data_IF_666388249356
#
_entry.id   IF_666388249356
#
_cell.length_a   1.000
_cell.length_b   1.000
_cell.length_c   1.000
_cell.angle_alpha   90.00
_cell.angle_beta   90.00
_cell.angle_gamma   90.00
#
_symmetry.space_group_name_H-M   'P 1'
#
loop_
_entity.id
_entity.type
_entity.pdbx_description
1 polymer ?
#
# COMPACT_ATOMS: atom_id res chain seq x y z
N UNK A 1 5.98 6.21 -23.15
CA UNK A 1 6.05 7.95 -22.95
C UNK A 1 7.08 8.39 -23.57
N UNK A 2 7.26 8.29 -24.91
CA UNK A 2 8.56 8.60 -25.20
C UNK A 2 8.93 10.38 -24.46
N UNK A 3 9.94 10.58 -24.22
CA UNK A 3 10.02 12.02 -23.47
C UNK A 3 10.96 12.90 -24.95
N UNK A 4 10.11 13.66 -25.93
CA UNK A 4 10.87 14.36 -26.88
C UNK A 4 12.00 15.18 -26.38
N UNK A 5 13.16 14.99 -26.86
CA UNK A 5 14.73 15.76 -26.00
C UNK A 5 14.41 17.25 -26.99
N UNK A 6 13.88 17.49 -28.29
CA UNK A 6 13.51 18.67 -29.09
C UNK A 6 12.65 19.33 -27.98
N UNK A 7 11.46 18.42 -27.67
CA UNK A 7 10.54 19.97 -26.60
C UNK A 7 10.62 19.88 -25.31
N UNK A 8 11.71 19.04 -24.60
CA UNK A 8 12.34 19.06 -23.42
C UNK A 8 13.54 20.31 -23.75
N UNK A 9 13.99 20.72 -24.45
CA UNK A 9 15.14 21.44 -25.07
C UNK A 9 14.38 23.08 -24.93
N UNK A 10 13.20 22.94 -25.81
CA UNK A 10 12.85 24.30 -25.98
C UNK A 10 11.88 25.09 -25.16
N UNK A 11 11.67 24.03 -24.18
CA UNK A 11 11.36 24.64 -22.77
C UNK A 11 12.39 25.24 -21.50
N UNK A 12 13.61 24.21 -21.90
CA UNK A 12 14.75 25.00 -21.08
C UNK A 12 15.47 26.36 -21.72
N UNK A 13 15.49 26.42 -23.19
CA UNK A 13 15.60 27.85 -23.25
C UNK A 13 14.90 29.03 -23.19
N UNK A 14 13.63 28.54 -22.89
CA UNK A 14 12.38 29.72 -22.44
C UNK A 14 13.02 30.45 -20.89
N UNK A 15 12.95 29.44 -20.14
CA UNK A 15 13.13 29.46 -18.60
C UNK A 15 14.80 29.99 -18.65
N UNK A 16 15.40 30.23 -19.60
CA UNK A 16 16.79 30.22 -19.52
C UNK A 16 17.22 31.65 -19.59
N UNK A 17 16.30 32.58 -20.46
CA UNK A 17 16.66 34.17 -20.70
C UNK A 17 16.08 34.79 -20.27
N UNK A 18 15.75 34.08 -18.79
CA UNK A 18 15.63 35.62 -17.70
C UNK A 18 16.62 35.46 -16.23
N UNK A 19 17.99 34.39 -16.67
CA UNK A 19 18.70 34.53 -15.65
C UNK A 19 20.03 34.68 -15.69
N UNK A 20 20.67 35.77 -15.56
CA UNK A 20 22.06 36.18 -15.32
C UNK A 20 22.46 36.63 -13.82
N UNK A 21 22.73 35.97 -13.16
CA UNK A 21 23.55 36.44 -11.99
C UNK A 21 23.58 36.73 -10.68
N UNK A 22 22.84 35.75 -10.48
CA UNK A 22 22.75 36.07 -8.65
C UNK A 22 22.24 34.29 -8.03
N UNK A 23 23.31 33.78 -6.98
CA UNK A 23 23.14 32.41 -6.50
C UNK A 23 21.46 31.83 -6.55
N UNK A 24 21.12 32.74 -5.69
CA UNK A 24 19.42 32.78 -5.54
C UNK A 24 18.96 32.47 -7.33
N UNK A 25 19.10 33.19 -8.00
CA UNK A 25 18.48 33.10 -9.33
C UNK A 25 18.90 31.99 -9.50
N UNK A 26 19.92 31.41 -9.61
CA UNK A 26 20.56 30.25 -10.00
C UNK A 26 19.77 28.95 -9.31
N UNK A 27 19.81 29.01 -8.48
CA UNK A 27 18.70 27.76 -7.46
C UNK A 27 17.56 28.50 -7.80
N UNK A 28 17.05 29.26 -7.80
CA UNK A 28 15.28 29.39 -8.32
C UNK A 28 15.28 28.91 -9.60
N UNK A 29 16.49 28.94 -10.83
CA UNK A 29 16.22 28.27 -11.90
C UNK A 29 16.34 27.05 -12.30
N UNK A 30 17.41 26.23 -11.49
CA UNK A 30 17.33 24.88 -11.31
C UNK A 30 16.64 24.13 -10.65
N UNK A 31 15.79 25.12 -9.56
CA UNK A 31 14.28 24.58 -8.76
C UNK A 31 13.32 24.61 -10.36
N UNK A 32 12.99 25.47 -10.88
CA UNK A 32 12.14 25.18 -12.10
C UNK A 32 12.44 23.84 -12.99
N UNK A 33 13.89 23.68 -13.27
CA UNK A 33 14.01 23.00 -13.96
C UNK A 33 14.13 21.54 -13.09
N UNK A 34 13.74 21.55 -12.41
CA UNK A 34 14.32 20.11 -11.22
C UNK A 34 13.32 18.83 -11.50
N UNK A 35 11.78 18.75 -12.15
CA UNK A 35 11.62 18.06 -12.84
C UNK A 35 11.93 17.01 -13.57
N UNK A 36 12.55 17.94 -14.57
CA UNK A 36 13.21 17.29 -16.07
C UNK A 36 14.68 16.68 -15.42
N UNK A 37 15.17 17.59 -14.23
CA UNK A 37 16.99 16.84 -14.14
C UNK A 37 16.67 15.93 -13.32
N UNK A 38 15.57 15.34 -12.95
CA UNK A 38 15.17 14.13 -11.57
C UNK A 38 14.58 12.81 -13.09
N UNK A 39 14.21 13.46 -14.20
CA UNK A 39 13.81 12.79 -15.16
C UNK A 39 14.77 11.50 -16.10
N UNK A 40 15.88 12.92 -15.72
CA UNK A 40 17.26 12.70 -16.85
C UNK A 40 18.20 11.43 -15.45
N UNK A 41 17.84 12.18 -14.73
CA UNK A 41 18.56 11.10 -13.18
C UNK A 41 18.04 9.86 -13.36
N UNK A 42 16.64 9.48 -13.31
CA UNK A 42 16.19 8.47 -13.36
C UNK A 42 16.49 7.38 -14.76
N UNK A 43 16.66 8.22 -15.63
CA UNK A 43 17.07 7.46 -17.06
C UNK A 43 18.77 7.10 -16.29
N UNK A 44 19.34 7.41 -15.65
CA UNK A 44 20.86 7.15 -15.14
C UNK A 44 22.08 8.22 -15.84
N UNK A 45 21.49 9.50 -16.35
CA UNK A 45 22.18 10.41 -16.79
C UNK A 45 22.96 10.70 -15.34
N UNK A 46 24.70 10.53 -15.74
CA UNK A 46 25.88 11.70 -14.37
C UNK A 46 24.92 13.39 -14.55
N UNK A 47 25.77 13.28 -13.52
CA UNK A 47 25.08 14.56 -13.17
C UNK A 47 26.79 15.72 -13.90
N UNK A 48 27.63 14.87 -14.40
CA UNK A 48 28.65 15.66 -15.68
C UNK A 48 27.71 15.79 -16.75
N UNK A 49 27.14 14.61 -17.08
CA UNK A 49 26.38 14.81 -18.49
C UNK A 49 25.24 15.94 -18.51
N UNK A 50 24.95 16.08 -17.27
CA UNK A 50 23.20 17.14 -17.18
C UNK A 50 23.74 18.66 -16.82
N UNK A 51 24.94 18.65 -16.54
CA UNK A 51 25.87 20.01 -16.54
C UNK A 51 26.37 20.66 -17.95
N UNK A 52 26.75 19.40 -18.48
CA UNK A 52 27.07 19.67 -19.92
C UNK A 52 25.74 20.06 -20.57
N UNK A 53 24.27 19.13 -20.80
CA UNK A 53 23.42 19.51 -21.28
C UNK A 53 22.65 21.09 -21.13
N UNK A 54 23.02 21.11 -19.54
CA UNK A 54 22.72 22.80 -19.06
C UNK A 54 23.17 24.07 -19.54
N UNK A 55 24.86 23.48 -19.50
CA UNK A 55 25.84 24.63 -20.33
C UNK A 55 25.54 24.93 -21.71
N UNK A 56 24.95 23.61 -22.46
CA UNK A 56 24.82 23.78 -23.96
C UNK A 56 23.79 24.81 -24.03
N UNK A 57 22.61 24.92 -22.99
CA UNK A 57 21.29 25.63 -22.92
C UNK A 57 21.57 26.74 -22.49
N UNK A 58 22.66 27.17 -21.96
CA UNK A 58 23.03 28.84 -21.34
C UNK A 58 23.26 28.71 -19.94
N UNK A 59 23.05 27.73 -19.42
CA UNK A 59 22.97 27.69 -17.42
C UNK A 59 24.46 27.08 -17.02
N UNK A 60 25.59 27.54 -17.07
CA UNK A 60 26.20 27.03 -16.51
C UNK A 60 26.60 26.87 -15.51
N UNK A 61 26.71 26.10 -14.68
CA UNK A 61 27.26 25.85 -13.57
C UNK A 61 27.77 24.19 -12.85
N UNK A 62 28.61 24.65 -11.66
CA UNK A 62 29.87 23.53 -11.52
C UNK A 62 28.89 21.70 -11.13
N UNK A 63 29.58 20.94 -11.40
CA UNK A 63 29.39 19.78 -11.30
C UNK A 63 28.55 19.53 -9.55
N UNK A 64 29.37 20.14 -9.00
CA UNK A 64 29.04 20.29 -7.29
C UNK A 64 28.05 20.97 -6.74
N UNK A 65 27.55 21.88 -7.63
CA UNK A 65 26.69 23.22 -7.17
C UNK A 65 25.47 22.36 -7.75
N UNK A 66 25.46 21.25 -8.66
CA UNK A 66 24.03 20.87 -9.62
C UNK A 66 23.84 19.91 -8.79
N UNK A 67 24.61 19.14 -7.91
CA UNK A 67 24.72 18.16 -6.78
C UNK A 67 24.33 18.31 -5.72
N UNK A 68 24.54 19.66 -5.37
CA UNK A 68 24.31 20.06 -3.90
C UNK A 68 22.39 20.79 -4.28
N UNK A 69 22.43 21.40 -4.98
CA UNK A 69 20.55 21.87 -5.54
C UNK A 69 20.25 20.83 -5.47
N UNK A 70 20.55 19.75 -6.30
CA UNK A 70 19.62 19.11 -6.78
C UNK A 70 19.33 17.92 -5.45
N UNK A 71 19.92 17.87 -4.56
CA UNK A 71 20.35 16.79 -3.07
C UNK A 71 19.12 17.94 -2.13
N UNK A 72 19.27 19.39 -2.06
CA UNK A 72 18.32 19.99 -1.15
C UNK A 72 17.20 19.93 -1.81
N UNK A 73 16.44 19.90 -3.21
CA UNK A 73 15.59 20.12 -3.69
C UNK A 73 14.77 18.77 -3.92
N UNK A 74 15.53 18.04 -3.47
CA UNK A 74 15.14 16.55 -3.23
C UNK A 74 14.45 16.59 -2.04
N UNK A 75 15.31 16.55 -0.88
CA UNK A 75 14.59 16.35 0.43
C UNK A 75 13.86 17.30 0.86
N UNK A 76 13.49 18.69 -0.13
CA UNK A 76 12.68 19.39 0.31
C UNK A 76 11.38 19.08 -0.29
N UNK A 77 11.23 18.27 -1.55
CA UNK A 77 10.38 17.03 -1.88
C UNK A 77 9.92 16.75 -0.84
N UNK A 78 10.82 15.34 -0.31
CA UNK A 78 10.85 14.23 0.51
C UNK A 78 9.82 14.68 1.64
N UNK A 79 10.14 16.30 2.35
CA UNK A 79 9.55 16.70 3.26
C UNK A 79 7.78 17.10 3.20
N UNK A 80 7.53 17.53 2.01
CA UNK A 80 6.67 18.25 1.66
C UNK A 80 5.44 16.83 1.34
N UNK A 81 6.26 15.74 0.66
CA UNK A 81 5.45 14.57 0.51
C UNK A 81 5.28 13.57 1.99
N UNK A 82 5.83 14.16 2.69
CA UNK A 82 5.82 13.81 4.07
C UNK A 82 4.52 14.06 4.46
N UNK A 83 4.78 15.15 4.97
CA UNK A 83 3.66 15.78 5.11
C UNK A 83 2.47 15.63 4.77
N UNK A 84 2.41 15.90 3.28
CA UNK A 84 1.06 15.17 2.31
C UNK A 84 0.62 14.08 2.91
N UNK A 85 1.59 13.10 3.23
CA UNK A 85 1.35 11.71 3.37
C UNK A 85 0.56 11.82 4.96
N UNK A 86 0.75 12.36 6.11
CA UNK A 86 0.71 12.49 7.23
C UNK A 86 -0.79 13.63 7.43
N UNK A 87 -1.05 14.69 6.40
CA UNK A 87 -2.59 14.72 6.32
C UNK A 87 -3.42 14.25 5.72
N UNK A 88 -3.08 13.37 4.73
CA UNK A 88 -3.73 12.66 4.66
C UNK A 88 -3.93 11.10 5.02
N UNK A 89 -3.37 10.99 6.23
CA UNK A 89 -3.47 9.61 7.37
C UNK A 89 -4.13 10.02 8.38
N UNK A 90 -3.64 11.47 8.80
CA UNK A 90 -4.93 11.89 9.46
C UNK A 90 -6.36 12.21 9.40
N UNK A 91 -6.12 12.58 8.22
CA UNK A 91 -7.93 12.79 7.52
C UNK A 91 -8.56 11.64 7.05
N UNK A 92 -7.61 10.29 6.89
CA UNK A 92 -8.08 8.89 7.01
C UNK A 92 -8.18 8.57 8.57
N UNK A 93 -7.02 8.48 9.34
CA UNK A 93 -7.56 8.37 10.77
C UNK A 93 -9.54 9.28 11.31
N UNK A 94 -9.28 10.67 11.13
CA UNK A 94 -10.51 10.79 11.07
C UNK A 94 -11.87 10.64 10.56
N UNK A 95 -11.86 9.77 9.46
CA UNK A 95 -12.91 9.62 8.70
C UNK A 95 -13.14 8.26 9.61
N UNK A 96 -12.06 7.18 9.64
CA UNK A 96 -12.44 5.99 10.46
C UNK A 96 -12.84 6.38 11.82
N UNK A 97 -12.28 7.43 12.92
CA UNK A 97 -13.05 8.02 13.96
C UNK A 97 -14.81 8.62 13.79
N UNK A 98 -14.50 8.94 12.42
CA UNK A 98 -16.25 9.38 11.89
C UNK A 98 -17.35 8.12 11.38
N UNK A 99 -16.18 7.13 11.26
CA UNK A 99 -17.13 5.93 10.87
C UNK A 99 -17.31 4.62 12.43
N UNK A 100 -16.45 5.58 12.93
CA UNK A 100 -16.27 4.80 14.73
C UNK A 100 -17.27 5.26 15.49
N UNK A 101 -18.94 5.54 14.81
CA UNK A 101 -19.90 4.83 14.84
C UNK A 101 -19.77 3.66 15.31
N UNK A 102 -20.72 3.43 16.81
CA UNK A 102 -20.43 1.54 17.23
C UNK A 102 -21.53 1.15 16.05
N UNK A 103 -20.13 0.22 14.97
CA UNK A 103 -20.31 -0.21 13.96
C UNK A 103 -21.72 -1.17 14.16
N UNK A 104 -23.11 -0.93 13.91
CA UNK A 104 -24.12 -1.98 13.31
C UNK A 104 -23.80 -1.79 12.54
N UNK A 105 -23.33 -2.74 11.34
CA UNK A 105 -22.50 -2.96 10.57
C UNK A 105 -23.83 -3.73 9.79
N UNK A 106 -24.81 -3.16 9.64
CA UNK A 106 -26.16 -3.66 8.30
C UNK A 106 -24.84 -3.93 6.88
N UNK A 107 -24.46 -5.14 6.32
CA UNK A 107 -23.83 -4.92 5.56
C UNK A 107 -22.41 -5.78 5.66
N UNK A 108 -22.09 -5.97 6.72
CA UNK A 108 -20.91 -7.12 6.92
C UNK A 108 -21.04 -8.33 6.45
N UNK A 109 -20.41 -9.38 5.97
CA UNK A 109 -19.97 -10.86 6.07
C UNK A 109 -20.76 -11.32 7.42
N UNK A 110 -21.64 -12.04 7.67
CA UNK A 110 -22.21 -12.25 8.96
C UNK A 110 -22.84 -13.89 9.09
N UNK A 111 -22.59 -14.81 10.03
CA UNK A 111 -23.54 -15.83 9.49
C UNK A 111 -25.09 -15.89 10.37
N UNK A 112 -25.76 -16.13 9.30
CA UNK A 112 -27.08 -16.64 9.30
C UNK A 112 -27.63 -17.08 10.81
N UNK A 113 -28.93 -17.01 11.42
CA UNK A 113 -29.06 -17.87 12.79
C UNK A 113 -28.78 -19.72 12.81
N UNK A 114 -28.14 -20.17 13.74
CA UNK A 114 -28.05 -21.50 13.52
C UNK A 114 -28.75 -22.44 13.75
N UNK A 115 -28.95 -23.69 12.82
CA UNK A 115 -30.31 -24.36 13.39
C UNK A 115 -30.38 -24.94 14.81
N UNK A 116 -31.36 -25.34 15.15
CA UNK A 116 -31.72 -25.69 16.30
C UNK A 116 -31.10 -26.86 17.01
N UNK A 117 -30.78 -27.56 17.93
CA UNK A 117 -30.60 -28.70 17.69
C UNK A 117 -29.38 -29.65 17.38
N UNK A 118 -28.76 -29.13 16.35
CA UNK A 118 -26.79 -29.40 16.37
C UNK A 118 -26.43 -29.58 17.35
N UNK A 119 -25.29 -30.19 17.39
CA UNK A 119 -24.30 -30.33 18.22
C UNK A 119 -23.39 -29.73 18.06
N UNK A 120 -22.71 -29.40 19.20
CA UNK A 120 -21.48 -29.15 19.28
C UNK A 120 -20.38 -29.50 18.71
N UNK A 121 -19.40 -29.30 18.39
CA UNK A 121 -18.12 -29.90 17.80
C UNK A 121 -17.32 -29.75 19.53
N UNK A 122 -16.76 -30.82 19.66
CA UNK A 122 -16.28 -31.63 21.10
C UNK A 122 -14.29 -30.85 20.80
N UNK A 123 -13.70 -30.89 21.94
CA UNK A 123 -13.00 -30.07 21.77
C UNK A 123 -11.81 -31.16 21.57
N UNK A 124 -10.97 -30.67 20.65
CA UNK A 124 -9.74 -31.47 19.84
C UNK A 124 -8.26 -31.11 20.50
N UNK A 125 -7.36 -32.49 20.12
CA UNK A 125 -5.88 -31.84 19.85
C UNK A 125 -5.42 -31.37 18.78
N UNK A 126 -4.92 -29.96 19.04
CA UNK A 126 -4.16 -29.55 18.06
C UNK A 126 -5.04 -28.00 17.46
N UNK A 127 -6.21 -27.77 18.22
CA UNK A 127 -6.98 -26.03 18.28
C UNK A 127 -5.97 -25.77 18.96
N UNK A 128 -6.33 -24.02 18.47
CA UNK A 128 -5.93 -23.12 19.51
C UNK A 128 -6.78 -23.31 20.69
N UNK A 129 -6.54 -22.18 21.83
CA UNK A 129 -7.45 -22.35 23.39
C UNK A 129 -8.76 -21.25 22.78
N UNK A 130 -7.98 -20.44 22.04
CA UNK A 130 -9.23 -19.21 21.98
C UNK A 130 -10.26 -19.86 20.92
N UNK A 131 -10.14 -20.55 20.35
CA UNK A 131 -11.34 -20.99 19.01
C UNK A 131 -12.16 -21.92 20.41
N UNK A 132 -11.91 -22.00 21.54
CA UNK A 132 -13.09 -21.96 22.66
C UNK A 132 -13.45 -21.29 23.93
N UNK A 133 -12.83 -20.25 24.00
CA UNK A 133 -13.03 -19.11 24.46
C UNK A 133 -14.48 -17.96 24.48
N UNK A 134 -14.83 -17.35 25.12
CA UNK A 134 -15.80 -16.41 24.85
C UNK A 134 -15.90 -15.05 23.86
N UNK A 135 -15.03 -15.18 23.46
CA UNK A 135 -14.35 -13.85 22.31
C UNK A 135 -15.00 -14.35 20.65
N UNK A 136 -14.86 -13.33 19.99
CA UNK A 136 -14.84 -13.27 18.56
C UNK A 136 -13.46 -14.00 17.63
N UNK A 137 -13.54 -14.45 16.66
CA UNK A 137 -12.55 -14.73 16.44
C UNK A 137 -13.04 -14.78 14.41
N UNK A 138 -12.08 -13.88 13.63
CA UNK A 138 -11.98 -14.49 11.88
C UNK A 138 -12.01 -16.13 12.03
N UNK A 139 -12.61 -16.45 10.93
CA UNK A 139 -13.42 -17.04 9.89
C UNK A 139 -11.56 -17.81 9.15
N UNK A 140 -11.15 -18.84 9.72
CA UNK A 140 -9.47 -19.22 8.83
C UNK A 140 -9.59 -19.08 7.45
N UNK A 141 -10.69 -19.12 6.85
CA UNK A 141 -10.20 -19.34 5.39
C UNK A 141 -11.15 -18.42 4.73
N UNK A 142 -12.27 -17.39 5.02
CA UNK A 142 -13.34 -16.58 4.92
C UNK A 142 -12.71 -15.03 5.46
N UNK A 143 -12.13 -14.28 4.75
CA UNK A 143 -11.64 -13.23 5.42
C UNK A 143 -12.66 -12.37 5.76
N UNK A 144 -12.82 -11.35 7.13
CA UNK A 144 -13.61 -10.44 7.37
C UNK A 144 -14.79 -11.38 8.28
N UNK A 145 -14.96 -12.34 8.01
CA UNK A 145 -16.53 -13.04 8.39
C UNK A 145 -15.31 -13.39 10.12
N UNK A 146 -16.89 -12.63 11.14
CA UNK A 146 -16.23 -12.90 12.69
C UNK A 146 -17.82 -13.83 12.59
N UNK A 147 -16.87 -14.88 13.82
CA UNK A 147 -17.61 -15.96 14.02
C UNK A 147 -17.57 -15.72 15.86
N UNK A 148 -18.47 -16.17 16.36
CA UNK A 148 -19.56 -16.20 17.69
C UNK A 148 -18.31 -18.06 18.18
N UNK A 149 -18.29 -18.21 19.28
CA UNK A 149 -17.79 -19.61 19.98
C UNK A 149 -18.94 -20.58 19.38
N UNK A 150 -20.12 -20.22 19.41
CA UNK A 150 -21.16 -20.81 18.75
C UNK A 150 -21.53 -21.38 17.39
N UNK A 151 -21.14 -20.35 16.43
CA UNK A 151 -20.63 -20.35 15.07
C UNK A 151 -19.28 -21.31 15.24
N UNK A 152 -18.10 -21.03 15.38
CA UNK A 152 -17.21 -21.93 15.61
C UNK A 152 -17.47 -23.26 16.15
N UNK A 153 -17.92 -23.66 16.64
CA UNK A 153 -18.37 -25.04 17.28
C UNK A 153 -18.97 -25.65 16.64
N UNK A 154 -20.12 -24.75 15.76
CA UNK A 154 -21.31 -25.51 15.01
C UNK A 154 -20.85 -26.65 14.11
N UNK A 155 -21.12 -28.06 14.21
CA UNK A 155 -20.81 -28.97 13.36
C UNK A 155 -21.36 -29.24 12.05
N UNK A 156 -22.42 -28.30 11.66
CA UNK A 156 -22.95 -28.49 10.09
C UNK A 156 -22.60 -26.75 9.74
N UNK A 157 -22.24 -27.03 8.41
CA UNK A 157 -21.93 -25.82 7.36
C UNK A 157 -22.48 -24.33 7.62
N UNK A 158 -22.02 -23.29 7.86
CA UNK A 158 -22.69 -22.22 8.24
C UNK A 158 -23.50 -21.24 7.26
N UNK A 159 -24.23 -20.66 6.96
CA UNK A 159 -25.24 -19.78 6.23
C UNK A 159 -24.50 -18.61 6.25
N UNK A 160 -23.67 -17.82 5.09
CA UNK A 160 -23.37 -16.78 5.67
C UNK A 160 -23.92 -15.58 4.46
N UNK A 161 -24.13 -14.39 4.76
CA UNK A 161 -25.10 -13.46 4.10
C UNK A 161 -23.68 -12.54 3.72
N UNK A 162 -23.62 -12.30 2.35
CA UNK A 162 -22.38 -10.97 1.85
C UNK A 162 -22.85 -9.73 2.07
N UNK A 163 -21.87 -8.97 2.04
CA UNK A 163 -22.37 -7.11 1.97
C UNK A 163 -23.44 -6.75 0.61
N UNK A 164 -23.99 -7.67 -0.23
CA UNK A 164 -24.69 -7.41 -0.97
C UNK A 164 -26.17 -8.15 -0.27
N UNK A 165 -26.53 -8.56 0.65
CA UNK A 165 -27.41 -9.64 1.03
C UNK A 165 -27.54 -10.66 0.48
N UNK A 166 -26.52 -11.32 -0.35
CA UNK A 166 -26.30 -12.98 -1.26
C UNK A 166 -25.99 -13.58 0.08
N UNK A 167 -27.05 -14.95 0.18
CA UNK A 167 -26.80 -16.09 1.01
C UNK A 167 -26.18 -17.06 0.38
N UNK A 168 -25.57 -17.85 1.32
CA UNK A 168 -24.39 -18.71 0.71
C UNK A 168 -23.75 -19.91 1.62
N UNK A 169 -24.43 -21.21 1.40
CA UNK A 169 -23.60 -21.47 2.53
C UNK A 169 -21.79 -21.80 2.35
N UNK A 170 -21.55 -22.54 3.30
CA UNK A 170 -19.48 -21.89 3.90
C UNK A 170 -19.67 -23.57 2.25
N UNK A 171 -18.26 -23.45 1.39
CA UNK A 171 -18.34 -24.61 0.90
C UNK A 171 -17.34 -25.33 1.96
N UNK A 172 -17.10 -26.47 1.26
CA UNK A 172 -15.97 -27.68 2.07
C UNK A 172 -15.04 -27.66 2.24
N UNK A 173 -14.35 -26.51 1.89
CA UNK A 173 -12.88 -25.96 2.17
C UNK A 173 -13.05 -25.06 3.45
N UNK A 174 -13.85 -24.40 2.81
CA UNK A 174 -14.07 -23.05 4.34
C UNK A 174 -14.46 -23.74 5.40
N UNK A 175 -15.36 -25.07 5.56
CA UNK A 175 -16.02 -25.71 6.70
C UNK A 175 -15.05 -26.22 7.66
N UNK A 176 -13.92 -27.23 6.38
CA UNK A 176 -12.68 -27.66 6.85
C UNK A 176 -11.96 -27.28 7.41
N UNK A 177 -11.65 -25.78 6.80
CA UNK A 177 -10.73 -24.89 7.69
C UNK A 177 -10.85 -24.31 9.26
N UNK A 178 -12.73 -24.06 9.11
CA UNK A 178 -13.02 -23.81 10.37
C UNK A 178 -12.68 -24.85 11.37
N UNK A 179 -12.97 -26.08 10.97
CA UNK A 179 -13.13 -27.05 11.85
C UNK A 179 -11.55 -27.50 12.54
N UNK A 180 -10.47 -27.24 11.84
CA UNK A 180 -9.44 -27.55 11.80
C UNK A 180 -8.45 -26.58 12.25
N UNK A 181 -9.49 -24.93 12.21
CA UNK A 181 -8.75 -23.94 12.99
C UNK A 181 -7.49 -23.15 12.13
N UNK A 182 -7.39 -23.12 10.86
CA UNK A 182 -6.03 -23.31 10.55
C UNK A 182 -6.03 -22.16 9.22
N UNK A 183 -5.13 -21.38 9.27
CA UNK A 183 -5.29 -20.32 7.70
C UNK A 183 -4.81 -20.94 6.50
N UNK A 184 -5.21 -20.96 5.25
CA UNK A 184 -5.39 -21.39 3.85
C UNK A 184 -3.82 -20.99 3.68
N UNK A 185 -2.58 -21.62 3.08
CA UNK A 185 -1.52 -21.55 2.60
C UNK A 185 -1.31 -20.94 1.12
N UNK A 186 -1.37 -19.30 1.50
CA UNK A 186 -1.57 -18.57 -0.13
C UNK A 186 -0.52 -19.25 -1.55
N UNK A 187 -1.37 -19.35 -2.72
CA UNK A 187 -0.46 -20.00 -3.68
C UNK A 187 1.10 -19.97 -4.09
N UNK A 188 1.40 -18.22 -3.82
CA UNK A 188 2.43 -17.64 -4.24
C UNK A 188 3.32 -18.06 -2.97
N UNK A 189 3.46 -18.61 -2.15
CA UNK A 189 4.21 -18.97 -1.00
C UNK A 189 4.83 -20.54 -1.32
N UNK A 190 4.98 -20.93 -2.47
CA UNK A 190 4.91 -22.78 -2.61
C UNK A 190 6.47 -22.05 -3.76
N UNK A 191 7.23 -21.27 -3.29
CA UNK A 191 8.43 -21.56 -4.23
C UNK A 191 9.79 -20.96 -3.38
N UNK A 192 10.63 -21.59 -3.57
CA UNK A 192 11.78 -21.53 -1.95
C UNK A 192 11.77 -22.22 -0.24
N UNK A 193 12.39 -23.05 -0.25
CA UNK A 193 13.58 -23.22 -0.14
C UNK A 193 14.07 -25.06 -0.30
N UNK A 194 14.88 -25.11 -1.67
CA UNK A 194 15.91 -26.53 -1.41
C UNK A 194 16.82 -26.03 -1.00
N UNK A 195 17.13 -26.16 0.65
CA UNK A 195 18.32 -26.29 1.39
C UNK A 195 19.60 -26.70 0.80
N UNK A 196 20.08 -26.66 0.05
CA UNK A 196 21.24 -27.54 -0.21
C UNK A 196 22.40 -27.68 0.97
N UNK A 197 22.54 -28.84 1.39
CA UNK A 197 23.46 -29.07 2.24
C UNK A 197 24.79 -29.67 1.35
N UNK A 198 25.66 -28.97 1.75
CA UNK A 198 27.13 -28.43 1.59
C UNK A 198 27.46 -29.14 3.03
#
# INVERSE_FOLDING_TARGET
>A
MTIDIEKTRAILTNALLTSKGDEYVNRRTFSMLMPKIQALRNKSLSFEQITAILAENGFTISILTARAFYNELLIEQMIALSSQVDEQMSFFNSLVELTESPLIVDGGLHCLPLRHGVKQLERRYNVPEEVYMDCQLEHPAIPGLLLSRDDRLYSEHLEITDANGDERFETFVEFRFRIIWKKPIPKWVSRRTNVSLT
#
